data_IF_890404712571
#
_entry.id   IF_890404712571
#
_cell.length_a   1.000
_cell.length_b   1.000
_cell.length_c   1.000
_cell.angle_alpha   90.00
_cell.angle_beta   90.00
_cell.angle_gamma   90.00
#
_symmetry.space_group_name_H-M   'P 1'
#
loop_
_entity.id
_entity.type
_entity.pdbx_description
1 polymer ?
#
# COMPACT_ATOMS: atom_id res chain seq x y z
N UNK A 1 9.42 -27.25 -31.30
CA UNK A 1 8.86 -28.54 -30.84
C UNK A 1 7.35 -28.64 -30.13
N UNK A 2 6.39 -29.32 -30.80
CA UNK A 2 5.35 -29.32 -30.43
C UNK A 2 4.76 -30.39 -29.62
N UNK A 3 5.59 -30.48 -28.55
CA UNK A 3 5.21 -31.24 -26.72
C UNK A 3 3.34 -31.48 -26.46
N UNK A 4 2.89 -32.08 -26.81
CA UNK A 4 1.41 -31.95 -26.63
C UNK A 4 1.71 -32.97 -24.70
N UNK A 5 0.91 -31.66 -24.12
CA UNK A 5 0.73 -32.09 -22.62
C UNK A 5 -0.90 -32.53 -21.89
N UNK A 6 -0.77 -33.87 -22.04
CA UNK A 6 -2.30 -34.45 -22.04
C UNK A 6 -2.80 -34.21 -20.23
N UNK A 7 -3.91 -33.26 -20.28
CA UNK A 7 -4.48 -33.98 -19.34
C UNK A 7 -5.44 -34.47 -19.05
N UNK A 8 -5.82 -35.31 -17.85
CA UNK A 8 -6.43 -36.39 -17.43
C UNK A 8 -7.19 -35.69 -16.90
N UNK A 9 -8.80 -36.68 -17.27
CA UNK A 9 -10.09 -36.03 -16.36
C UNK A 9 -10.09 -37.06 -15.27
N UNK A 10 -10.55 -36.21 -13.81
CA UNK A 10 -11.19 -37.00 -13.35
C UNK A 10 -12.36 -37.09 -13.08
N UNK A 11 -13.25 -38.03 -12.98
CA UNK A 11 -14.35 -38.79 -13.33
C UNK A 11 -15.00 -38.32 -12.05
N UNK A 12 -14.60 -38.06 -10.83
CA UNK A 12 -15.47 -37.89 -9.59
C UNK A 12 -15.84 -36.37 -9.17
N UNK A 13 -14.87 -35.66 -10.00
CA UNK A 13 -14.86 -34.43 -9.87
C UNK A 13 -14.61 -33.23 -10.92
N UNK A 14 -15.51 -33.88 -11.92
CA UNK A 14 -15.43 -32.92 -13.22
C UNK A 14 -14.01 -32.45 -13.21
N UNK A 15 -12.66 -32.58 -12.57
CA UNK A 15 -11.76 -31.88 -13.13
C UNK A 15 -10.70 -32.44 -13.93
N UNK A 16 -10.09 -31.37 -14.79
CA UNK A 16 -8.71 -31.95 -14.93
C UNK A 16 -7.42 -31.90 -13.97
N UNK A 17 -6.27 -32.98 -14.11
CA UNK A 17 -5.37 -32.91 -13.27
C UNK A 17 -4.12 -33.39 -14.80
N UNK A 18 -3.12 -32.53 -14.47
CA UNK A 18 -1.72 -33.06 -14.63
C UNK A 18 -0.72 -34.50 -13.93
N UNK A 19 -0.25 -35.11 -14.37
CA UNK A 19 0.05 -36.39 -13.53
C UNK A 19 1.96 -36.03 -13.84
N UNK A 20 1.96 -35.39 -12.83
CA UNK A 20 3.69 -35.06 -12.58
C UNK A 20 4.54 -35.47 -12.41
N UNK A 21 4.30 -37.24 -12.33
CA UNK A 21 4.94 -38.52 -12.00
C UNK A 21 5.80 -39.07 -13.64
N UNK A 22 4.90 -38.87 -14.61
CA UNK A 22 5.01 -38.40 -15.97
C UNK A 22 6.19 -37.61 -16.53
N UNK A 23 6.15 -35.90 -16.49
CA UNK A 23 6.86 -35.33 -16.57
C UNK A 23 8.22 -35.61 -16.03
N UNK A 24 9.16 -36.42 -17.62
CA UNK A 24 10.56 -36.34 -17.20
C UNK A 24 11.85 -35.14 -16.37
N UNK A 25 12.11 -35.67 -15.58
CA UNK A 25 12.20 -34.71 -14.35
C UNK A 25 13.80 -33.28 -15.01
N UNK A 26 13.89 -33.94 -15.95
CA UNK A 26 15.33 -33.00 -17.20
C UNK A 26 14.81 -31.58 -17.47
N UNK A 27 13.46 -31.37 -17.86
CA UNK A 27 12.96 -30.51 -18.06
C UNK A 27 12.44 -29.31 -17.10
N UNK A 28 12.79 -29.23 -15.89
CA UNK A 28 12.06 -28.50 -14.99
C UNK A 28 13.13 -27.43 -13.78
N UNK A 29 14.21 -27.00 -14.41
CA UNK A 29 15.22 -26.52 -13.87
C UNK A 29 15.09 -25.13 -14.84
N UNK A 30 14.61 -24.45 -15.44
CA UNK A 30 15.24 -23.07 -15.20
C UNK A 30 15.37 -22.35 -14.83
N UNK A 31 15.65 -22.37 -13.41
CA UNK A 31 16.30 -21.66 -12.34
C UNK A 31 17.31 -21.67 -11.56
N UNK A 32 18.28 -21.55 -11.32
CA UNK A 32 19.83 -21.93 -10.25
C UNK A 32 19.07 -21.87 -8.72
N UNK A 33 19.32 -22.77 -8.21
CA UNK A 33 19.35 -22.67 -6.48
C UNK A 33 19.44 -21.82 -6.14
N UNK A 34 20.10 -20.50 -6.43
CA UNK A 34 20.35 -19.22 -6.18
C UNK A 34 19.61 -18.11 -6.45
N UNK A 35 18.78 -18.64 -7.77
CA UNK A 35 17.35 -17.97 -8.43
C UNK A 35 16.41 -17.99 -7.53
N UNK A 36 16.42 -19.52 -6.92
CA UNK A 36 15.29 -19.78 -6.22
C UNK A 36 15.06 -19.16 -4.97
N UNK A 37 16.46 -19.56 -4.28
CA UNK A 37 16.65 -19.15 -2.70
C UNK A 37 16.30 -17.02 -3.03
N UNK A 38 16.92 -16.67 -4.16
CA UNK A 38 16.35 -14.76 -3.81
C UNK A 38 14.93 -15.05 -4.52
N UNK A 39 14.81 -15.55 -5.08
CA UNK A 39 12.95 -15.41 -5.20
C UNK A 39 12.03 -15.31 -4.02
N UNK A 40 12.09 -17.06 -3.49
CA UNK A 40 11.92 -16.81 -1.82
C UNK A 40 12.06 -15.72 -0.93
N UNK A 41 13.25 -15.39 -0.88
CA UNK A 41 13.97 -13.92 0.14
C UNK A 41 13.06 -12.92 -0.56
N UNK A 42 12.74 -12.83 -1.69
CA UNK A 42 11.69 -11.37 -2.27
C UNK A 42 10.62 -11.63 -2.20
N UNK A 43 10.03 -12.88 -2.32
CA UNK A 43 8.78 -12.78 -2.27
C UNK A 43 8.20 -12.88 -0.65
N UNK A 44 9.06 -13.47 0.07
CA UNK A 44 8.82 -12.53 1.85
C UNK A 44 8.99 -11.91 2.12
N UNK A 45 9.69 -10.65 1.47
CA UNK A 45 10.08 -9.64 1.83
C UNK A 45 8.43 -8.40 1.13
N UNK A 46 8.46 -8.99 -0.19
CA UNK A 46 7.01 -8.59 -0.73
C UNK A 46 5.81 -8.71 0.41
N UNK A 47 5.70 -9.74 1.02
CA UNK A 47 4.41 -10.38 1.91
C UNK A 47 4.53 -9.46 2.97
N UNK A 48 6.26 -9.33 3.81
CA UNK A 48 6.21 -8.41 4.87
C UNK A 48 6.02 -6.99 4.77
N UNK A 49 5.77 -6.40 3.52
CA UNK A 49 5.70 -5.12 2.67
C UNK A 49 4.36 -5.34 2.38
N UNK A 50 3.30 -6.07 3.22
CA UNK A 50 1.53 -6.00 3.21
C UNK A 50 1.41 -6.33 2.07
N UNK A 51 2.08 -7.23 0.89
CA UNK A 51 1.77 -8.40 -0.15
C UNK A 51 1.19 -7.02 -1.44
N UNK A 52 2.24 -6.01 -1.75
CA UNK A 52 1.61 -4.63 -2.92
C UNK A 52 1.81 -5.95 -4.13
N UNK A 53 1.06 -5.30 -5.28
CA UNK A 53 1.09 -5.96 -6.21
C UNK A 53 2.68 -6.01 -6.95
N UNK A 54 3.12 -7.02 -8.03
CA UNK A 54 4.45 -7.23 -8.48
C UNK A 54 4.76 -5.90 -8.96
N UNK A 55 3.93 -5.79 -9.91
CA UNK A 55 4.38 -4.30 -10.36
C UNK A 55 4.46 -3.06 -9.46
N UNK A 56 3.88 -3.12 -8.46
CA UNK A 56 4.25 -2.12 -7.26
C UNK A 56 5.33 -2.48 -6.64
N UNK A 57 5.47 -3.62 -6.38
CA UNK A 57 6.89 -4.12 -5.69
C UNK A 57 8.03 -4.11 -6.47
N UNK A 58 8.09 -4.00 -7.71
CA UNK A 58 8.99 -3.62 -8.53
C UNK A 58 9.48 -2.48 -8.62
N UNK A 59 8.07 -1.32 -9.07
CA UNK A 59 8.25 0.45 -9.19
C UNK A 59 8.99 0.40 -7.72
N UNK A 60 8.71 0.18 -6.26
CA UNK A 60 9.46 0.10 -5.15
C UNK A 60 10.57 -0.19 -5.17
N UNK A 61 11.24 -1.11 -5.03
CA UNK A 61 12.50 -1.28 -5.42
C UNK A 61 13.32 -0.71 -6.48
N UNK A 62 13.07 -0.48 -8.07
CA UNK A 62 13.32 0.13 -8.42
C UNK A 62 13.73 1.97 -8.37
N UNK A 63 12.88 2.14 -7.63
CA UNK A 63 12.93 3.92 -7.20
C UNK A 63 13.90 3.32 -5.33
N UNK A 64 14.59 2.52 -4.93
CA UNK A 64 15.04 2.28 -3.54
C UNK A 64 13.89 2.67 -2.38
N UNK A 65 12.60 2.71 -2.69
CA UNK A 65 11.77 3.33 -1.63
C UNK A 65 12.07 1.72 -0.52
N UNK A 66 12.85 0.99 -0.45
CA UNK A 66 12.95 0.12 0.20
C UNK A 66 14.62 -0.49 0.80
N UNK A 67 15.14 0.96 1.96
CA UNK A 67 16.33 0.89 1.58
C UNK A 67 17.13 -0.68 2.35
N UNK A 68 18.28 -0.97 1.90
CA UNK A 68 19.23 -2.17 2.09
C UNK A 68 18.55 -3.59 1.19
N UNK A 69 18.21 -3.40 0.67
CA UNK A 69 17.59 -4.73 -0.59
C UNK A 69 18.27 -4.23 -1.70
N UNK A 70 18.85 -5.59 -1.96
CA UNK A 70 19.38 -6.28 -3.52
C UNK A 70 18.77 -6.76 -4.50
N UNK A 71 17.53 -6.73 -4.00
CA UNK A 71 16.08 -7.63 -5.48
C UNK A 71 15.97 -6.75 -6.21
N UNK A 72 16.11 -7.33 -7.58
CA UNK A 72 15.55 -6.77 -8.79
C UNK A 72 14.25 -7.23 -9.00
N UNK A 73 13.91 -6.32 -10.46
CA UNK A 73 12.81 -7.33 -10.95
C UNK A 73 12.26 -8.29 -11.68
N UNK A 74 13.77 -9.41 -11.98
CA UNK A 74 13.79 -10.80 -11.99
C UNK A 74 13.76 -11.50 -10.76
N UNK A 75 14.18 -11.05 -9.82
CA UNK A 75 13.57 -12.12 -8.15
C UNK A 75 12.47 -12.17 -8.61
N UNK A 76 11.82 -10.83 -8.84
CA UNK A 76 10.27 -10.80 -8.36
C UNK A 76 9.64 -11.92 -8.85
N UNK A 77 9.75 -11.60 -10.59
CA UNK A 77 9.23 -12.60 -11.85
C UNK A 77 9.44 -13.95 -11.40
N UNK A 78 10.73 -14.32 -11.08
CA UNK A 78 10.67 -15.81 -10.96
C UNK A 78 10.15 -16.53 -9.46
N UNK A 79 9.90 -15.32 -8.41
CA UNK A 79 9.18 -15.24 -7.40
C UNK A 79 7.50 -16.09 -7.81
N UNK A 80 7.05 -14.95 -9.12
CA UNK A 80 5.75 -15.42 -9.63
C UNK A 80 5.87 -16.91 -10.16
N UNK A 81 6.86 -17.03 -10.94
CA UNK A 81 6.77 -18.26 -11.85
C UNK A 81 6.92 -19.33 -10.83
N UNK A 82 8.01 -19.37 -9.87
CA UNK A 82 8.17 -20.43 -8.75
C UNK A 82 7.21 -21.05 -7.77
N UNK A 83 6.65 -19.49 -7.47
CA UNK A 83 5.82 -19.84 -6.01
C UNK A 83 4.27 -19.56 -5.95
N UNK A 84 3.50 -18.94 -7.38
CA UNK A 84 2.89 -18.55 -7.83
C UNK A 84 1.65 -17.45 -6.94
N UNK A 85 1.21 -16.94 -6.57
CA UNK A 85 0.23 -15.97 -6.03
C UNK A 85 0.34 -16.34 -4.59
N UNK A 86 0.87 -15.10 -4.12
CA UNK A 86 0.65 -15.36 -2.86
C UNK A 86 -0.97 -15.45 -2.37
N UNK A 87 -1.11 -16.45 -0.91
CA UNK A 87 -2.11 -16.75 -0.49
C UNK A 87 -2.93 -15.81 0.44
N UNK A 88 -1.52 -15.43 1.18
CA UNK A 88 -2.10 -14.22 1.90
C UNK A 88 -2.81 -12.76 1.10
N UNK A 89 -2.40 -12.57 -0.24
CA UNK A 89 -2.24 -11.54 -0.85
C UNK A 89 -3.98 -11.76 -1.33
N UNK A 90 -4.40 -13.27 -1.71
CA UNK A 90 -5.73 -13.88 -2.16
C UNK A 90 -6.39 -13.81 -0.61
N UNK A 91 -6.40 -14.11 0.64
CA UNK A 91 -7.39 -13.68 1.63
C UNK A 91 -7.54 -12.47 1.87
N UNK A 92 -6.19 -11.72 1.88
CA UNK A 92 -6.29 -10.34 2.34
C UNK A 92 -7.09 -8.95 1.25
N UNK A 93 -6.99 -9.44 0.29
CA UNK A 93 -7.81 -8.61 -1.19
C UNK A 93 -8.94 -9.35 -1.83
N UNK A 94 -9.48 -10.27 -0.91
CA UNK A 94 -10.71 -10.74 -1.62
C UNK A 94 -11.94 -9.81 -1.47
N UNK A 95 -11.98 -9.31 -2.36
CA UNK A 95 -13.46 -8.19 -2.44
C UNK A 95 -14.36 -8.74 -3.85
N UNK A 96 -15.64 -8.52 -3.35
CA UNK A 96 -16.48 -8.03 -4.98
C UNK A 96 -15.74 -6.77 -6.04
N UNK A 97 -15.76 -7.46 -7.23
CA UNK A 97 -15.13 -6.68 -8.19
C UNK A 97 -15.74 -5.25 -8.09
N UNK A 98 -15.34 -4.13 -8.15
CA UNK A 98 -16.22 -2.94 -8.67
C UNK A 98 -14.91 -2.81 -10.16
N UNK A 99 -15.07 -2.02 -11.00
CA UNK A 99 -15.14 -1.86 -12.21
C UNK A 99 -14.23 -0.68 -11.83
N UNK A 100 -13.11 -0.80 -12.11
CA UNK A 100 -11.84 -0.18 -11.86
C UNK A 100 -11.73 0.85 -12.57
N UNK A 101 -11.42 2.20 -12.68
CA UNK A 101 -10.27 3.58 -13.32
C UNK A 101 -8.61 3.05 -13.62
N UNK A 102 -8.63 3.10 -15.18
CA UNK A 102 -6.93 2.75 -15.62
C UNK A 102 -5.99 4.33 -15.11
N UNK A 103 -5.14 3.98 -14.22
CA UNK A 103 -4.28 5.00 -14.15
C UNK A 103 -3.37 5.19 -14.94
N UNK A 104 -2.43 6.24 -15.63
CA UNK A 104 -1.52 6.16 -16.56
C UNK A 104 -0.07 6.19 -15.96
N UNK A 105 0.72 5.04 -16.53
CA UNK A 105 2.39 5.06 -15.80
C UNK A 105 2.97 5.97 -16.28
N UNK A 106 3.47 7.09 -15.68
CA UNK A 106 4.76 7.68 -16.02
C UNK A 106 5.54 8.67 -14.48
N UNK A 107 6.60 7.78 -14.07
CA UNK A 107 6.97 7.93 -12.84
C UNK A 107 8.83 7.85 -12.93
N UNK A 108 9.47 8.93 -12.92
CA UNK A 108 11.18 9.07 -12.64
C UNK A 108 11.18 8.81 -11.31
N UNK A 109 12.32 8.39 -11.69
CA UNK A 109 13.02 8.01 -9.87
C UNK A 109 14.29 9.18 -9.58
N UNK A 110 13.39 9.54 -8.82
CA UNK A 110 14.03 11.17 -7.55
C UNK A 110 14.17 10.34 -6.57
N UNK A 111 15.69 10.45 -5.65
CA UNK A 111 15.93 10.39 -4.22
C UNK A 111 15.97 12.11 -3.67
N UNK A 112 15.79 13.04 -4.32
CA UNK A 112 15.56 14.26 -3.24
C UNK A 112 14.28 14.98 -3.68
N UNK A 113 13.37 15.15 -3.08
CA UNK A 113 12.24 16.25 -3.79
C UNK A 113 12.62 17.24 -4.84
N UNK A 114 12.09 17.05 -6.56
CA UNK A 114 13.01 18.25 -7.36
C UNK A 114 12.66 19.49 -7.16
N UNK A 115 13.67 19.80 -7.56
CA UNK A 115 13.19 21.09 -7.51
C UNK A 115 12.16 21.49 -8.62
N UNK A 116 11.84 21.12 -9.45
CA UNK A 116 10.66 21.23 -10.19
C UNK A 116 8.98 20.93 -9.52
N UNK A 117 9.24 19.88 -8.71
CA UNK A 117 8.12 19.51 -7.93
C UNK A 117 8.01 20.53 -6.70
N UNK A 118 8.75 21.51 -6.37
CA UNK A 118 8.66 22.22 -5.89
C UNK A 118 7.78 23.43 -6.10
N UNK A 119 8.64 23.85 -7.45
CA UNK A 119 7.93 24.63 -8.49
C UNK A 119 6.56 24.76 -8.54
N UNK A 120 6.06 23.66 -9.17
CA UNK A 120 4.70 23.61 -9.37
C UNK A 120 3.81 23.12 -8.52
N UNK A 121 4.13 22.43 -7.03
CA UNK A 121 3.15 21.55 -6.44
C UNK A 121 3.78 22.28 -4.78
N UNK A 122 4.29 23.18 -4.60
CA UNK A 122 4.66 24.35 -3.30
C UNK A 122 3.39 24.33 -2.46
N UNK A 123 2.67 24.51 -2.60
CA UNK A 123 1.40 24.35 -2.35
C UNK A 123 0.35 23.10 -1.84
N UNK A 124 0.21 22.91 -0.82
CA UNK A 124 -0.54 21.70 -0.89
C UNK A 124 -2.13 20.98 -0.45
N UNK A 125 -2.82 20.79 -0.24
CA UNK A 125 -3.90 20.46 -0.02
C UNK A 125 -4.28 19.08 0.74
N UNK A 126 -4.32 18.90 1.74
CA UNK A 126 -4.33 17.71 2.46
C UNK A 126 -5.98 17.47 2.88
N UNK A 127 -6.23 16.10 2.22
CA UNK A 127 -7.32 15.69 3.02
C UNK A 127 -7.35 14.50 3.95
N UNK A 128 -8.04 14.66 4.83
CA UNK A 128 -7.91 13.82 6.65
C UNK A 128 -8.95 13.38 6.80
N UNK A 129 -8.74 12.34 7.36
CA UNK A 129 -9.88 11.38 7.86
C UNK A 129 -9.43 10.34 9.29
N UNK A 130 -10.22 9.75 9.60
CA UNK A 130 -9.78 8.88 10.98
C UNK A 130 -10.11 7.67 10.63
N UNK A 131 -9.62 6.66 10.37
CA UNK A 131 -9.65 5.02 10.31
C UNK A 131 -9.36 4.08 11.70
N UNK A 132 -9.59 3.27 12.19
CA UNK A 132 -9.85 1.95 13.19
C UNK A 132 -8.77 0.96 12.63
N UNK A 133 -8.36 0.89 13.21
CA UNK A 133 -7.30 -0.35 12.88
C UNK A 133 -7.30 -1.49 14.57
N UNK A 134 -8.27 -2.25 14.43
CA UNK A 134 -8.40 -3.37 16.20
C UNK A 134 -8.69 -1.91 17.33
N UNK A 135 -10.18 -1.25 17.17
CA UNK A 135 -10.38 -0.51 17.87
C UNK A 135 -9.05 0.83 17.83
N UNK A 136 -7.81 0.99 17.58
CA UNK A 136 -7.18 1.91 17.66
C UNK A 136 -7.89 2.83 16.50
N UNK A 137 -7.61 4.53 16.98
CA UNK A 137 -7.82 4.98 16.05
C UNK A 137 -6.56 5.53 15.20
N UNK A 138 -6.60 6.20 13.84
CA UNK A 138 -5.30 6.54 12.97
C UNK A 138 -5.65 7.78 12.62
N UNK A 139 -5.00 8.90 12.64
CA UNK A 139 -5.69 9.92 11.58
C UNK A 139 -4.79 9.31 10.04
N UNK A 140 -5.37 9.89 9.47
CA UNK A 140 -4.63 9.50 7.54
C UNK A 140 -5.13 11.26 7.12
N UNK A 141 -4.13 11.19 6.65
CA UNK A 141 -4.08 12.57 5.61
C UNK A 141 -3.06 12.32 4.42
N UNK A 142 -3.87 12.72 3.48
CA UNK A 142 -3.83 12.55 1.87
C UNK A 142 -3.51 13.87 1.22
N UNK A 143 -2.36 14.18 0.72
CA UNK A 143 -2.03 14.99 -0.26
C UNK A 143 -2.05 14.25 -2.23
N UNK A 144 -2.74 14.82 -2.49
CA UNK A 144 -3.54 14.56 -3.43
C UNK A 144 -2.56 14.98 -4.75
N UNK A 145 -1.81 15.81 -4.89
CA UNK A 145 -1.24 16.54 -5.27
C UNK A 145 0.74 16.01 -5.55
N UNK A 146 0.94 15.43 -4.49
CA UNK A 146 2.11 14.84 -4.40
C UNK A 146 2.04 13.39 -3.83
N UNK A 147 0.71 13.04 -3.70
CA UNK A 147 0.73 10.87 -3.41
C UNK A 147 1.25 10.92 -2.16
N UNK A 148 1.22 11.91 -1.28
CA UNK A 148 2.27 11.29 0.09
C UNK A 148 0.95 11.19 1.07
N UNK A 149 0.99 9.96 1.77
CA UNK A 149 -0.32 9.67 2.75
C UNK A 149 0.58 9.14 4.12
N UNK A 150 0.08 9.66 5.01
CA UNK A 150 0.69 9.80 6.10
C UNK A 150 -0.80 9.26 6.68
N UNK A 151 0.25 8.09 8.00
CA UNK A 151 -1.19 7.74 8.88
C UNK A 151 -0.36 7.41 10.56
N UNK A 152 -0.67 8.37 10.94
CA UNK A 152 -0.24 8.57 12.44
C UNK A 152 -1.51 7.84 13.72
N UNK A 153 -0.97 7.25 14.14
CA UNK A 153 -1.58 6.35 15.59
C UNK A 153 -2.39 7.51 16.60
N UNK A 154 -3.57 7.88 16.92
CA UNK A 154 -4.21 8.86 18.04
C UNK A 154 -4.69 8.06 19.01
N UNK A 155 -3.99 8.19 20.34
CA UNK A 155 -4.51 7.18 21.22
C UNK A 155 -6.13 7.42 21.68
N UNK A 156 -6.93 8.44 21.47
CA UNK A 156 -8.14 8.41 21.72
C UNK A 156 -8.73 9.90 20.66
N UNK A 157 -9.76 10.04 20.32
CA UNK A 157 -10.53 10.65 19.58
C UNK A 157 -10.51 12.45 20.14
N UNK A 158 -9.61 12.69 20.83
CA UNK A 158 -8.99 13.77 21.55
C UNK A 158 -8.76 15.11 20.70
N UNK A 159 -9.10 15.74 20.63
CA UNK A 159 -8.71 17.03 19.53
C UNK A 159 -7.58 17.47 20.16
N UNK A 160 -6.97 18.01 21.14
CA UNK A 160 -5.56 18.07 21.45
C UNK A 160 -4.60 16.81 20.71
N UNK A 161 -5.04 15.15 20.62
CA UNK A 161 -4.16 14.37 20.12
C UNK A 161 -4.09 14.72 18.23
N UNK A 162 -5.19 14.90 18.08
CA UNK A 162 -5.58 15.04 16.77
C UNK A 162 -4.53 16.36 15.77
N UNK A 163 -4.87 17.62 17.00
CA UNK A 163 -4.06 18.82 16.71
C UNK A 163 -2.11 18.69 16.93
N UNK A 164 -1.85 17.59 17.81
CA UNK A 164 -0.66 17.28 18.02
C UNK A 164 -0.11 16.34 16.40
N UNK A 165 -0.96 15.87 16.25
CA UNK A 165 -0.83 14.61 15.43
C UNK A 165 -0.83 15.32 13.99
N UNK A 166 -1.98 16.27 13.91
CA UNK A 166 -1.46 17.36 12.74
C UNK A 166 -0.36 18.67 12.59
N UNK A 167 0.15 19.06 13.80
CA UNK A 167 1.04 19.75 13.98
C UNK A 167 2.71 18.80 13.42
N UNK A 168 2.40 17.49 13.69
CA UNK A 168 3.97 16.86 13.15
C UNK A 168 3.89 16.65 11.69
N UNK A 169 2.69 16.40 10.66
CA UNK A 169 2.17 16.55 9.38
C UNK A 169 2.72 17.33 9.04
N UNK A 170 2.11 18.57 9.21
CA UNK A 170 2.48 20.15 8.82
C UNK A 170 3.99 20.31 8.88
N UNK A 171 4.67 19.90 9.82
CA UNK A 171 6.21 20.32 10.14
C UNK A 171 6.92 19.35 8.90
N UNK A 172 6.53 18.30 8.82
CA UNK A 172 7.22 17.15 7.68
C UNK A 172 7.07 17.93 6.04
N UNK A 173 5.96 18.41 6.02
CA UNK A 173 5.74 19.31 4.68
C UNK A 173 6.68 20.18 4.70
N UNK A 174 6.46 21.08 6.03
CA UNK A 174 7.28 21.90 5.71
C UNK A 174 8.58 22.35 5.80
N UNK A 175 9.19 21.47 6.52
CA UNK A 175 10.47 20.68 6.51
C UNK A 175 11.45 20.24 5.43
N UNK A 176 10.23 20.03 4.03
CA UNK A 176 10.49 19.57 2.73
C UNK A 176 10.34 20.83 1.61
N UNK A 177 10.26 21.50 2.17
CA UNK A 177 10.13 22.57 1.51
C UNK A 177 8.54 22.94 1.09
N UNK A 178 7.45 22.07 0.95
CA UNK A 178 5.91 22.24 0.70
C UNK A 178 5.25 23.35 2.01
N UNK A 179 4.59 23.79 1.58
CA UNK A 179 3.17 24.44 2.31
C UNK A 179 1.88 23.97 2.21
N UNK A 180 0.95 24.06 3.51
CA UNK A 180 0.20 23.40 3.67
C UNK A 180 -0.84 24.41 4.00
N UNK A 181 -1.49 24.66 2.69
CA UNK A 181 -2.36 25.68 2.64
C UNK A 181 -4.03 25.52 3.28
N UNK A 182 -4.68 24.12 3.00
CA UNK A 182 -5.93 23.71 3.22
C UNK A 182 -5.87 22.34 3.77
N UNK A 183 -6.75 22.37 4.32
CA UNK A 183 -7.21 20.93 5.22
C UNK A 183 -8.57 20.76 4.91
N UNK A 184 -8.77 19.22 4.34
CA UNK A 184 -10.17 18.79 4.52
C UNK A 184 -10.95 17.86 4.84
N UNK A 185 -11.84 17.94 5.95
CA UNK A 185 -12.14 16.63 6.85
C UNK A 185 -13.28 17.11 7.02
N UNK A 186 -13.90 15.92 7.34
CA UNK A 186 -15.08 15.42 7.89
C UNK A 186 -15.76 16.41 8.91
N UNK A 187 -17.04 16.43 9.56
CA UNK A 187 -17.56 17.23 10.81
C UNK A 187 -17.21 17.02 11.50
N UNK A 188 -16.23 15.99 11.83
CA UNK A 188 -16.03 15.77 12.91
C UNK A 188 -14.38 16.54 13.59
N UNK A 189 -14.11 17.17 12.65
CA UNK A 189 -12.79 18.08 12.80
C UNK A 189 -13.40 19.55 12.85
N UNK A 190 -14.63 20.15 12.83
CA UNK A 190 -15.02 21.03 13.05
C UNK A 190 -14.12 21.93 14.09
N UNK A 191 -14.35 21.30 15.03
CA UNK A 191 -13.77 22.26 16.56
C UNK A 191 -12.46 22.77 16.16
N UNK A 192 -11.81 22.18 15.34
CA UNK A 192 -9.99 22.35 15.18
C UNK A 192 -10.22 23.09 14.00
N UNK A 193 -10.86 23.97 13.15
CA UNK A 193 -11.12 25.16 12.53
C UNK A 193 -10.04 26.30 13.05
N UNK A 194 -10.47 26.93 14.47
CA UNK A 194 -9.76 28.02 14.88
C UNK A 194 -8.41 27.81 15.16
N UNK A 195 -8.17 26.43 16.01
CA UNK A 195 -6.59 25.80 16.20
C UNK A 195 -5.55 26.52 14.72
N UNK A 196 -6.39 25.56 13.41
CA UNK A 196 -5.77 25.17 12.67
C UNK A 196 -5.09 26.75 11.74
N UNK A 197 -6.03 27.88 11.76
CA UNK A 197 -6.02 28.96 11.22
C UNK A 197 -4.87 29.77 12.79
N UNK A 198 -5.17 29.53 13.70
CA UNK A 198 -4.76 30.54 14.35
C UNK A 198 -3.07 30.28 14.49
N UNK A 199 -2.94 28.99 14.53
CA UNK A 199 -1.63 28.05 14.74
C UNK A 199 -0.48 27.69 13.69
N UNK A 200 -1.32 27.43 12.56
CA UNK A 200 -0.78 27.07 11.55
C UNK A 200 -1.31 28.37 10.38
N UNK A 201 -1.70 28.90 10.66
CA UNK A 201 -2.70 29.58 8.83
C UNK A 201 -2.77 28.67 8.30
N UNK A 202 -3.44 27.46 8.56
CA UNK A 202 -4.04 26.89 7.54
C UNK A 202 -5.35 27.15 7.21
N UNK A 203 -5.87 27.22 6.17
CA UNK A 203 -7.46 27.60 6.24
C UNK A 203 -7.91 25.30 6.11
N UNK A 204 -8.80 25.06 7.41
CA UNK A 204 -9.38 23.92 7.35
C UNK A 204 -11.00 24.23 7.04
N UNK A 205 -11.40 23.17 5.78
CA UNK A 205 -12.49 23.41 5.41
C UNK A 205 -13.21 21.91 5.28
N UNK A 206 -14.71 21.92 6.33
CA UNK A 206 -15.32 20.70 7.02
C UNK A 206 -16.13 20.19 5.61
N UNK A 207 -16.40 19.52 5.26
CA UNK A 207 -17.28 18.99 3.92
C UNK A 207 -19.12 18.55 5.28
N UNK A 208 -19.65 18.59 4.32
CA UNK A 208 -21.15 18.82 4.96
C UNK A 208 -21.07 17.27 5.35
N UNK A 209 -22.65 16.63 6.07
CA UNK A 209 -22.77 15.44 6.60
C UNK A 209 -23.04 14.25 5.65
N UNK A 210 -23.18 14.48 4.60
CA UNK A 210 -23.15 13.85 3.50
C UNK A 210 -21.86 13.80 2.60
N UNK A 211 -21.06 14.77 2.70
CA UNK A 211 -20.09 14.76 1.72
C UNK A 211 -18.85 14.22 2.96
N UNK A 212 -18.30 12.80 1.97
CA UNK A 212 -17.28 12.28 2.14
C UNK A 212 -15.89 12.86 1.53
N UNK A 213 -14.66 12.71 2.12
CA UNK A 213 -13.55 13.00 1.44
C UNK A 213 -12.92 11.95 0.43
N UNK A 214 -13.46 11.62 -1.06
CA UNK A 214 -12.94 10.43 -1.23
C UNK A 214 -11.88 10.12 -1.72
N UNK A 215 -10.83 10.60 -1.52
CA UNK A 215 -9.46 10.38 -1.39
C UNK A 215 -9.06 9.52 -0.08
N UNK A 216 -8.99 10.62 0.79
CA UNK A 216 -8.72 9.91 2.32
C UNK A 216 -9.40 8.48 1.95
N UNK A 217 -10.78 8.42 1.88
CA UNK A 217 -11.52 7.13 2.09
C UNK A 217 -10.85 5.86 1.51
N UNK A 218 -10.76 6.45 -0.12
CA UNK A 218 -9.64 5.15 -1.07
C UNK A 218 -8.79 4.66 -0.46
N UNK A 219 -7.61 5.64 0.18
CA UNK A 219 -6.26 5.28 0.82
C UNK A 219 -6.58 4.51 2.20
N UNK A 220 -7.68 4.51 2.72
CA UNK A 220 -8.14 4.39 4.00
C UNK A 220 -8.45 2.65 3.62
N UNK A 221 -9.23 2.50 2.74
CA UNK A 221 -9.53 1.16 1.81
C UNK A 221 -8.24 0.36 1.82
N UNK A 222 -7.38 0.97 0.91
CA UNK A 222 -5.70 0.69 0.84
C UNK A 222 -4.98 0.11 1.80
N UNK A 223 -4.93 0.89 2.98
CA UNK A 223 -4.07 1.02 3.89
C UNK A 223 -4.50 -0.45 4.44
N UNK A 224 -6.01 -0.51 4.92
CA UNK A 224 -7.05 -1.83 5.44
C UNK A 224 -6.50 -3.20 4.90
N UNK A 225 -6.29 -3.35 3.61
CA UNK A 225 -6.04 -4.18 2.83
C UNK A 225 -4.60 -4.63 3.14
N UNK A 226 -4.09 -3.91 2.89
CA UNK A 226 -2.05 -4.29 3.25
C UNK A 226 -2.41 -4.79 4.92
N UNK A 227 -2.87 -3.69 5.51
CA UNK A 227 -2.73 -4.75 7.12
C UNK A 227 -3.59 -5.94 7.25
N UNK A 228 -4.96 -6.05 6.23
CA UNK A 228 -5.04 -7.30 6.39
C UNK A 228 -4.48 -8.39 5.97
N UNK A 229 -3.80 -8.28 4.66
CA UNK A 229 -2.65 -9.10 4.17
C UNK A 229 -1.09 -9.27 5.51
N UNK A 230 -1.08 -8.30 5.41
CA UNK A 230 -0.27 -8.58 6.72
C UNK A 230 -0.58 -9.42 7.61
N UNK A 231 -1.40 -9.17 8.55
CA UNK A 231 -2.34 -9.73 9.62
C UNK A 231 -2.48 -11.57 9.06
N UNK A 232 -3.04 -11.82 7.86
CA UNK A 232 -2.81 -13.35 7.98
C UNK A 232 -1.61 -13.73 7.16
N UNK A 233 -0.68 -13.16 7.13
CA UNK A 233 0.93 -13.55 6.98
C UNK A 233 0.97 -14.08 8.22
N UNK A 234 0.54 -13.29 9.69
CA UNK A 234 1.19 -13.61 10.74
C UNK A 234 1.35 -14.98 11.35
N UNK A 235 2.31 -15.39 11.82
CA UNK A 235 2.20 -16.87 12.55
C UNK A 235 0.67 -16.79 13.76
N UNK A 236 0.69 -15.85 14.42
CA UNK A 236 -0.46 -16.02 15.74
C UNK A 236 -1.86 -15.49 14.74
N UNK A 237 -2.94 -15.78 15.33
CA UNK A 237 -4.60 -14.82 14.96
C UNK A 237 -4.74 -13.90 15.96
N UNK A 238 -4.34 -13.69 17.15
CA UNK A 238 -4.60 -12.59 17.45
C UNK A 238 -3.17 -11.91 18.49
N UNK A 239 -3.34 -9.90 18.00
CA UNK A 239 -2.59 -9.39 17.87
C UNK A 239 -2.34 -9.73 19.03
N UNK A 240 -0.99 -9.13 19.75
CA UNK A 240 -0.06 -9.19 21.39
C UNK A 240 -1.24 -7.75 22.03
N UNK A 241 -1.99 -7.76 23.00
CA UNK A 241 -2.12 -6.43 23.43
C UNK A 241 -1.07 -5.64 24.50
N UNK A 242 -0.63 -4.59 23.52
CA UNK A 242 0.16 -3.60 24.31
C UNK A 242 -0.44 -3.08 25.20
#
# INVERSE_FOLDING_TARGET
DGRTVRFQRCRERNLYYLDLENLDAKETCLFTPLDEKRAKAARKLQEMCGSPSDTDFIKALEHNKIPGVDFTKRDVRIAKDLLGYSEYAAKGKMKHPRKGVQMSDNTEKYSEVPSEVLKHYKEVHLDIDVMYINKIPFLVAVSKSIGMIHCMPVMNKDNKRVSDALTSIISQYNGRGFKVCTIHGDGAFDSLKDWAMNTHKVQLTVCGADSHVPQAENEIKFIKEQVRCIQCNMPFTRLPCT
#
